data_IF_101905142905
#
_entry.id   IF_101905142905
#
_cell.length_a   1.000
_cell.length_b   1.000
_cell.length_c   1.000
_cell.angle_alpha   90.00
_cell.angle_beta   90.00
_cell.angle_gamma   90.00
#
_symmetry.space_group_name_H-M   'P 1'
#
loop_
_entity.id
_entity.type
_entity.pdbx_description
1 polymer ?
#
# COMPACT_ATOMS: atom_id res chain seq x y z
N UNK A 1 -14.34 -4.17 -7.95
CA UNK A 1 -12.79 -3.29 -6.92
C UNK A 1 -12.09 -2.99 -8.04
N UNK A 2 -12.12 -1.82 -7.56
CA UNK A 2 -10.82 -0.97 -8.60
C UNK A 2 -9.42 -1.52 -8.12
N UNK A 3 -8.59 -2.53 -9.06
CA UNK A 3 -7.05 -3.10 -8.72
C UNK A 3 -6.70 -2.17 -9.69
N UNK A 4 -5.61 -1.63 -8.94
CA UNK A 4 -4.60 -0.58 -9.66
C UNK A 4 -3.29 -1.43 -9.04
N UNK A 5 -2.23 -1.04 -10.00
CA UNK A 5 -0.58 -1.35 -10.36
C UNK A 5 -0.43 -0.69 -8.73
N UNK A 6 0.60 -1.15 -8.34
CA UNK A 6 1.67 -0.83 -6.80
C UNK A 6 1.89 0.85 -7.10
N UNK A 7 2.67 0.86 -8.23
CA UNK A 7 3.14 2.13 -8.66
C UNK A 7 2.14 3.71 -8.68
N UNK A 8 1.11 2.94 -9.10
CA UNK A 8 -0.54 3.91 -9.19
C UNK A 8 -0.77 4.83 -7.75
N UNK A 9 -0.30 4.10 -7.25
CA UNK A 9 -0.51 4.48 -5.82
C UNK A 9 0.34 5.69 -5.20
N UNK A 10 -0.40 6.64 -4.72
CA UNK A 10 0.50 8.05 -4.37
C UNK A 10 1.54 7.67 -3.65
N UNK A 11 2.64 8.43 -3.93
CA UNK A 11 4.34 8.28 -3.23
C UNK A 11 4.62 6.43 -3.20
N UNK A 12 4.15 5.84 -3.89
CA UNK A 12 4.99 4.64 -4.48
C UNK A 12 5.77 4.63 -5.57
N UNK A 13 4.66 5.42 -6.55
CA UNK A 13 5.83 5.62 -7.54
C UNK A 13 6.88 4.39 -8.51
N UNK A 14 7.94 3.94 -9.40
CA UNK A 14 8.59 3.30 -9.66
C UNK A 14 9.36 2.68 -8.70
N UNK A 15 10.31 3.51 -8.30
CA UNK A 15 10.90 2.95 -7.16
C UNK A 15 10.82 2.05 -6.07
N UNK A 16 9.77 2.72 -5.44
CA UNK A 16 8.66 1.82 -4.33
C UNK A 16 8.37 0.32 -5.08
N UNK A 17 7.87 0.85 -6.09
CA UNK A 17 6.67 -0.52 -6.41
C UNK A 17 7.87 -1.57 -7.59
N UNK A 18 9.17 -1.61 -7.70
CA UNK A 18 9.74 -2.50 -7.55
C UNK A 18 10.53 -3.34 -6.50
N UNK A 19 10.67 -2.65 -5.37
CA UNK A 19 10.82 -2.82 -4.11
C UNK A 19 9.60 -4.15 -3.21
N UNK A 20 8.03 -3.48 -3.47
CA UNK A 20 7.30 -3.79 -3.05
C UNK A 20 6.73 -5.30 -4.45
N UNK A 21 6.87 -5.45 -5.42
CA UNK A 21 6.95 -6.24 -6.44
C UNK A 21 8.19 -7.35 -6.13
N UNK A 22 9.33 -6.97 -5.61
CA UNK A 22 10.38 -8.25 -5.10
C UNK A 22 9.84 -8.66 -4.02
N UNK A 23 9.03 -7.77 -3.33
CA UNK A 23 8.28 -8.61 -1.89
C UNK A 23 6.95 -9.76 -2.59
N UNK A 24 6.63 -9.41 -3.72
CA UNK A 24 5.16 -10.17 -4.05
C UNK A 24 4.38 -9.48 -4.53
N UNK A 25 4.03 -7.82 -4.27
CA UNK A 25 3.20 -7.33 -4.00
C UNK A 25 3.22 -6.83 -5.24
N UNK A 26 2.22 -6.60 -6.35
CA UNK A 26 2.33 -6.41 -7.48
C UNK A 26 1.10 -5.39 -7.78
N UNK A 27 0.09 -5.01 -6.40
CA UNK A 27 -0.94 -4.49 -6.75
C UNK A 27 -1.54 -3.91 -5.65
N UNK A 28 -2.61 -3.21 -5.82
CA UNK A 28 -3.51 -2.40 -4.07
C UNK A 28 -4.08 -3.90 -3.61
N UNK A 29 -4.62 -4.83 -4.55
CA UNK A 29 -5.50 -5.94 -3.48
C UNK A 29 -4.13 -6.47 -2.78
N UNK A 30 -3.13 -7.23 -3.56
CA UNK A 30 -1.94 -7.78 -3.08
C UNK A 30 -1.10 -6.75 -1.73
N UNK A 31 -1.50 -5.73 -1.83
CA UNK A 31 -0.54 -4.99 -0.80
C UNK A 31 -1.83 -5.07 0.22
N UNK A 32 -3.20 -4.84 0.26
CA UNK A 32 -3.93 -4.72 1.52
C UNK A 32 -3.66 -6.34 2.23
N UNK A 33 -3.57 -7.53 1.56
CA UNK A 33 -3.38 -8.83 1.34
C UNK A 33 -2.46 -8.86 2.55
N UNK A 34 -1.90 -8.67 2.04
CA UNK A 34 0.08 -8.12 2.89
C UNK A 34 0.11 -7.23 4.00
N UNK A 35 -1.13 -6.76 4.71
CA UNK A 35 -0.63 -5.62 5.58
C UNK A 35 -2.35 -5.89 6.29
N UNK A 36 -3.10 -7.24 6.59
CA UNK A 36 -4.09 -6.93 7.30
C UNK A 36 -3.37 -7.08 8.99
N UNK A 37 -2.52 -8.07 9.26
CA UNK A 37 -1.58 -8.29 9.98
C UNK A 37 -0.43 -7.01 10.53
N UNK A 38 -0.45 -7.24 11.89
CA UNK A 38 0.86 -5.91 12.31
C UNK A 38 2.37 -7.20 11.76
N UNK A 39 1.92 -7.82 12.11
CA UNK A 39 3.01 -9.05 11.97
C UNK A 39 3.26 -9.26 10.12
N UNK A 40 2.41 -9.14 9.43
CA UNK A 40 2.65 -9.56 8.19
C UNK A 40 2.90 -7.65 7.60
N UNK A 41 2.79 -6.61 8.27
CA UNK A 41 3.08 -5.22 7.59
C UNK A 41 4.27 -5.01 8.64
N UNK A 42 4.92 -5.71 9.03
CA UNK A 42 6.72 -5.59 9.74
C UNK A 42 7.30 -6.61 9.10
N UNK A 43 6.90 -7.99 8.51
CA UNK A 43 7.45 -8.89 7.71
C UNK A 43 7.63 -8.09 6.02
N UNK A 44 6.42 -7.26 5.94
CA UNK A 44 6.44 -6.23 4.04
C UNK A 44 7.53 -5.34 4.59
N UNK A 45 8.06 -4.71 5.84
CA UNK A 45 8.41 -3.63 5.59
C UNK A 45 9.78 -4.16 6.03
N UNK A 46 10.53 -5.40 6.22
CA UNK A 46 11.66 -5.84 6.52
C UNK A 46 12.38 -5.55 4.76
N UNK A 47 10.98 -7.01 3.84
CA UNK A 47 11.00 -6.77 2.43
C UNK A 47 11.62 -5.83 1.64
N UNK A 48 10.39 -4.55 1.69
CA UNK A 48 10.32 -3.46 0.99
C UNK A 48 11.57 -2.54 1.40
N UNK A 49 12.35 -2.51 2.50
CA UNK A 49 13.44 -1.86 3.37
C UNK A 49 12.41 -0.55 3.67
N UNK A 50 11.17 -0.63 4.02
CA UNK A 50 10.33 0.41 4.43
C UNK A 50 10.25 0.13 6.12
N UNK A 51 9.59 1.19 6.88
CA UNK A 51 9.11 1.84 7.88
C UNK A 51 7.63 1.12 8.09
N UNK A 52 7.15 0.48 9.12
CA UNK A 52 6.29 -0.42 9.02
C UNK A 52 5.19 0.98 9.17
N UNK A 53 5.24 2.29 9.95
CA UNK A 53 4.40 3.21 9.54
C UNK A 53 4.50 4.06 8.25
N UNK A 54 4.96 3.73 7.35
CA UNK A 54 5.20 3.96 5.69
C UNK A 54 4.70 2.93 5.35
N UNK A 55 4.31 1.48 5.44
CA UNK A 55 3.50 0.48 5.10
C UNK A 55 2.28 0.33 5.39
N UNK A 56 2.22 1.31 6.40
CA UNK A 56 0.61 1.25 7.11
C UNK A 56 0.02 2.41 6.41
N UNK A 57 0.49 3.40 6.20
CA UNK A 57 -0.11 4.54 5.42
C UNK A 57 -0.23 4.51 4.05
N UNK A 58 0.63 3.24 3.41
CA UNK A 58 -0.01 2.95 2.08
C UNK A 58 -1.12 1.75 2.34
N UNK A 59 -1.21 1.24 3.03
CA UNK A 59 -2.20 0.21 3.08
C UNK A 59 -3.55 0.76 3.63
N UNK A 60 -3.49 1.70 4.26
CA UNK A 60 -4.58 2.68 5.06
C UNK A 60 -5.40 3.45 3.20
N UNK A 61 -4.39 4.51 2.75
CA UNK A 61 -4.68 4.78 1.45
C UNK A 61 -5.33 3.88 0.53
N UNK A 62 -4.73 2.65 0.06
CA UNK A 62 -5.27 1.48 -0.88
C UNK A 62 -6.89 0.71 -0.33
N UNK A 63 -6.67 0.97 1.03
CA UNK A 63 -8.26 0.54 2.19
C UNK A 63 -9.25 1.91 1.18
N UNK A 64 -8.86 2.96 1.43
CA UNK A 64 -9.86 4.25 1.07
C UNK A 64 -9.97 4.13 -0.67
N UNK A 65 -9.03 3.75 -1.22
CA UNK A 65 -9.47 3.64 -2.84
C UNK A 65 -10.79 2.07 -3.37
N UNK A 66 -10.90 1.94 -2.18
CA UNK A 66 -12.31 0.30 -2.00
C UNK A 66 -13.38 1.64 -1.83
N UNK A 67 -13.69 3.13 -1.26
CA UNK A 67 -14.56 3.39 -1.13
C UNK A 67 -15.14 4.47 -2.11
N UNK A 68 -15.72 3.92 -3.29
CA UNK A 68 -16.81 4.97 -4.24
C UNK A 68 -17.05 6.24 -3.37
N UNK A 69 -16.68 7.19 -3.63
CA UNK A 69 -16.83 8.46 -3.34
C UNK A 69 -16.26 9.44 -2.16
N UNK A 70 -14.94 8.52 -1.71
CA UNK A 70 -13.77 9.27 -0.72
C UNK A 70 -12.80 9.63 -1.91
N UNK A 71 -13.09 10.98 -2.41
CA UNK A 71 -11.48 11.30 -2.95
C UNK A 71 -10.48 11.49 -2.12
N UNK A 72 -9.09 11.73 -2.63
CA UNK A 72 -7.97 11.75 -2.37
C UNK A 72 -7.91 12.95 -1.50
N UNK A 73 -8.84 13.90 -0.94
CA UNK A 73 -9.02 14.98 -0.30
C UNK A 73 -8.83 14.41 1.70
N UNK A 74 -9.35 13.13 1.43
CA UNK A 74 -9.57 13.16 2.91
C UNK A 74 -8.29 12.34 3.47
N UNK A 75 -7.60 11.66 2.63
CA UNK A 75 -6.53 10.91 2.96
C UNK A 75 -5.00 11.46 3.85
N UNK A 76 -4.88 12.64 4.17
CA UNK A 76 -4.21 13.30 5.05
C UNK A 76 -4.13 13.40 5.92
N UNK A 77 -5.72 13.40 6.86
CA UNK A 77 -6.32 13.41 7.96
C UNK A 77 -6.14 12.18 9.03
N UNK A 78 -5.72 11.14 8.72
CA UNK A 78 -5.45 10.20 9.61
C UNK A 78 -4.26 9.77 9.59
#
# INVERSE_FOLDING_TARGET
MANYKIEDVEGIGPVLGEKFRAAGVKDTDALLKSTLTPAQRKTLAEKTGLSEARVLKFANMVDLYRVSGVGSEYAELL
#
